data_IF_806783224972
#
_entry.id   IF_806783224972
#
_cell.length_a   1.000
_cell.length_b   1.000
_cell.length_c   1.000
_cell.angle_alpha   90.00
_cell.angle_beta   90.00
_cell.angle_gamma   90.00
#
_symmetry.space_group_name_H-M   'P 1'
#
loop_
_entity.id
_entity.type
_entity.pdbx_description
1 polymer ?
#
# COMPACT_ATOMS: atom_id res chain seq x y z
N UNK A 1 57.38 -0.97 27.03
CA UNK A 1 57.20 -0.55 25.84
C UNK A 1 55.44 0.17 25.08
N UNK A 2 54.95 1.39 25.31
CA UNK A 2 55.52 3.01 26.07
C UNK A 2 54.79 3.61 26.51
N UNK A 3 55.63 4.32 27.78
CA UNK A 3 55.16 5.10 28.49
C UNK A 3 55.26 6.63 27.51
N UNK A 4 54.15 7.43 28.16
CA UNK A 4 54.38 9.13 28.14
C UNK A 4 53.34 9.39 28.19
N UNK A 5 52.15 10.11 29.45
CA UNK A 5 52.79 11.65 29.94
C UNK A 5 51.51 12.32 28.64
N UNK A 6 50.63 13.38 29.32
CA UNK A 6 51.03 14.03 30.60
C UNK A 6 49.61 15.21 30.12
N UNK A 7 48.89 15.63 31.46
CA UNK A 7 48.62 16.87 31.65
C UNK A 7 48.62 17.40 33.68
N UNK A 8 49.41 17.53 33.56
CA UNK A 8 49.51 18.26 35.27
C UNK A 8 48.99 19.62 35.32
N UNK A 9 48.37 19.84 36.07
CA UNK A 9 47.45 21.19 36.21
C UNK A 9 47.92 21.30 37.93
N UNK A 10 48.91 22.34 38.14
CA UNK A 10 49.74 22.28 39.40
C UNK A 10 49.24 23.52 40.12
N UNK A 11 48.40 23.68 40.79
CA UNK A 11 48.26 24.90 41.54
C UNK A 11 48.82 25.45 42.78
N UNK A 12 49.65 25.71 43.50
CA UNK A 12 49.99 25.58 44.71
C UNK A 12 50.14 27.11 45.00
N UNK A 13 49.41 27.92 46.07
CA UNK A 13 48.78 28.93 47.07
C UNK A 13 48.02 28.74 48.21
N UNK A 14 48.99 28.49 49.33
CA UNK A 14 49.89 29.73 50.43
C UNK A 14 49.56 29.23 51.87
N UNK A 15 50.81 28.80 52.34
CA UNK A 15 51.11 28.93 53.96
C UNK A 15 51.13 30.15 54.04
N UNK A 16 51.02 30.83 55.72
CA UNK A 16 50.84 31.35 56.54
C UNK A 16 50.14 31.42 57.62
N UNK A 17 50.48 31.89 59.07
CA UNK A 17 50.56 30.85 60.19
C UNK A 17 49.89 32.22 60.86
N UNK A 18 48.87 31.22 61.73
CA UNK A 18 48.38 31.59 63.49
C UNK A 18 47.43 32.72 63.68
N UNK A 19 46.31 31.89 64.47
CA UNK A 19 45.62 33.43 65.61
C UNK A 19 44.56 32.20 65.88
N UNK A 20 45.59 32.15 67.26
CA UNK A 20 44.72 31.06 68.79
C UNK A 20 43.52 32.19 68.40
N UNK A 21 42.23 31.31 68.89
CA UNK A 21 41.04 31.98 69.60
C UNK A 21 40.85 30.51 69.99
N UNK A 22 40.46 30.28 71.30
CA UNK A 22 39.88 29.35 71.97
C UNK A 22 38.27 29.40 71.62
N UNK A 23 37.73 28.48 71.48
CA UNK A 23 36.07 28.76 72.05
C UNK A 23 35.71 27.16 72.28
N UNK A 24 35.42 26.60 73.62
CA UNK A 24 35.63 25.21 73.61
C UNK A 24 34.37 24.17 72.89
N UNK A 25 34.70 23.76 72.36
CA UNK A 25 34.02 22.73 71.31
C UNK A 25 35.22 21.48 71.69
N UNK A 26 34.49 20.11 72.40
CA UNK A 26 34.70 19.03 72.78
C UNK A 26 35.57 18.72 71.39
N UNK A 27 36.86 18.59 71.23
CA UNK A 27 37.75 17.96 69.87
C UNK A 27 37.28 16.42 69.86
N UNK A 28 36.93 15.79 69.25
CA UNK A 28 36.34 14.11 68.96
C UNK A 28 37.75 14.07 68.30
N UNK A 29 38.66 13.54 68.86
CA UNK A 29 39.54 12.79 68.25
C UNK A 29 39.26 10.99 68.02
N UNK A 30 39.11 10.89 66.75
CA UNK A 30 38.31 8.86 65.76
C UNK A 30 40.02 8.50 65.82
N UNK A 31 39.87 6.84 66.44
CA UNK A 31 40.94 6.13 66.12
C UNK A 31 40.90 5.76 64.63
N UNK A 32 42.06 5.45 64.21
CA UNK A 32 42.19 4.79 63.11
C UNK A 32 41.37 4.04 62.52
N UNK A 33 41.04 3.10 63.71
CA UNK A 33 40.06 1.98 63.26
C UNK A 33 38.63 2.31 63.15
N UNK A 34 38.43 3.25 64.07
CA UNK A 34 36.96 3.66 63.50
C UNK A 34 36.76 4.62 62.79
N UNK A 35 37.83 5.02 61.56
CA UNK A 35 38.04 5.84 60.46
C UNK A 35 37.85 4.73 59.19
N UNK A 36 38.90 3.75 59.60
CA UNK A 36 38.97 2.32 58.47
C UNK A 36 37.70 1.54 58.14
N UNK A 37 36.84 1.44 59.35
CA UNK A 37 35.28 1.14 59.49
C UNK A 37 34.35 2.24 58.99
N UNK A 38 34.57 3.59 59.14
CA UNK A 38 33.73 4.22 58.39
C UNK A 38 33.83 4.19 57.10
N UNK A 39 35.19 4.19 56.38
CA UNK A 39 35.47 4.03 55.17
C UNK A 39 35.05 3.05 54.52
N UNK A 40 35.44 1.84 55.05
CA UNK A 40 35.11 0.51 54.00
C UNK A 40 33.39 0.67 54.31
N UNK A 41 32.46 1.10 55.18
CA UNK A 41 31.12 1.05 54.99
C UNK A 41 30.54 1.78 54.02
N UNK A 42 31.15 3.36 53.71
CA UNK A 42 30.68 4.41 52.39
C UNK A 42 31.33 3.35 51.72
N UNK A 43 32.42 2.70 51.01
CA UNK A 43 32.97 2.19 49.91
C UNK A 43 31.97 1.07 49.98
N UNK A 44 31.66 -0.13 50.69
CA UNK A 44 30.48 -0.92 50.01
C UNK A 44 28.74 -0.33 49.98
N UNK A 45 28.79 0.84 51.08
CA UNK A 45 27.46 1.54 50.13
C UNK A 45 27.68 2.04 48.85
N UNK A 46 28.48 2.48 48.55
CA UNK A 46 28.56 3.08 46.91
C UNK A 46 28.72 2.49 46.06
N UNK A 47 29.94 1.20 46.30
CA UNK A 47 30.33 -0.02 45.59
C UNK A 47 28.86 -0.78 44.68
N UNK A 48 27.86 -0.96 45.91
CA UNK A 48 26.44 -1.43 45.98
C UNK A 48 25.37 -0.39 45.38
N UNK A 49 25.47 0.75 45.38
CA UNK A 49 24.36 1.52 45.24
C UNK A 49 25.24 1.77 43.60
N UNK A 50 26.49 1.66 42.90
CA UNK A 50 27.14 1.51 41.81
C UNK A 50 26.70 0.18 41.00
N UNK A 51 26.52 -0.63 41.73
CA UNK A 51 26.32 -2.08 40.97
C UNK A 51 24.98 -2.03 41.01
N UNK A 52 24.17 -1.46 41.23
CA UNK A 52 22.29 -1.63 41.41
C UNK A 52 22.03 -0.55 40.54
N UNK A 53 22.98 0.67 40.27
CA UNK A 53 22.23 1.21 39.01
C UNK A 53 23.21 0.77 37.58
N UNK A 54 23.97 0.00 37.62
CA UNK A 54 24.73 -0.81 36.94
C UNK A 54 23.76 -1.85 36.39
N UNK A 55 22.80 -2.91 37.01
CA UNK A 55 21.82 -3.39 36.79
C UNK A 55 21.12 -2.82 36.35
N UNK A 56 20.25 -2.04 37.02
CA UNK A 56 19.11 -0.93 36.19
C UNK A 56 19.63 -0.71 34.81
N UNK A 57 20.55 -0.08 34.77
CA UNK A 57 20.91 0.85 33.32
C UNK A 57 20.71 -0.42 32.63
N UNK A 58 21.51 -1.67 32.64
CA UNK A 58 21.78 -3.15 31.48
C UNK A 58 20.14 -3.74 31.47
N UNK A 59 19.10 -3.54 32.29
CA UNK A 59 17.98 -3.93 32.43
C UNK A 59 16.81 -2.95 31.26
N UNK A 60 17.17 -2.12 31.88
CA UNK A 60 16.49 -0.86 30.86
C UNK A 60 17.06 -1.02 29.33
N UNK A 61 18.60 -0.75 29.02
CA UNK A 61 18.95 -0.77 27.71
C UNK A 61 18.40 -2.24 26.91
N UNK A 62 18.30 -3.37 28.05
CA UNK A 62 17.64 -4.73 27.41
C UNK A 62 16.55 -4.73 26.70
N UNK A 63 15.72 -4.09 27.84
CA UNK A 63 14.04 -3.78 27.60
C UNK A 63 13.68 -2.61 26.30
N UNK A 64 14.08 -1.76 26.49
CA UNK A 64 14.08 -1.24 25.38
C UNK A 64 14.37 -1.15 23.93
N UNK A 65 15.65 -1.93 24.18
CA UNK A 65 15.81 -2.81 22.75
C UNK A 65 15.30 -4.04 22.42
N UNK A 66 14.95 -4.63 23.27
CA UNK A 66 13.93 -5.70 22.70
C UNK A 66 12.65 -5.05 22.40
N UNK A 67 11.90 -3.70 22.98
CA UNK A 67 10.68 -3.13 22.25
C UNK A 67 11.07 -2.79 21.21
N UNK A 68 12.04 -2.05 20.71
CA UNK A 68 12.67 -1.27 19.84
C UNK A 68 12.39 -2.48 18.32
N UNK A 69 13.37 -4.04 18.67
CA UNK A 69 13.50 -5.09 18.12
C UNK A 69 11.82 -5.72 17.65
N UNK A 70 11.31 -6.01 18.61
CA UNK A 70 10.05 -6.35 18.55
C UNK A 70 9.07 -5.54 17.54
N UNK A 71 8.71 -3.83 17.54
CA UNK A 71 8.33 -3.07 16.73
C UNK A 71 8.89 -3.20 14.96
N UNK A 72 9.86 -2.94 15.43
CA UNK A 72 10.32 -3.40 13.85
C UNK A 72 10.07 -4.66 12.95
N UNK A 73 10.10 -5.46 14.11
CA UNK A 73 9.61 -7.07 13.49
C UNK A 73 8.14 -6.89 13.01
N UNK A 74 7.21 -6.28 13.90
CA UNK A 74 6.26 -6.52 13.88
C UNK A 74 5.61 -5.56 12.43
N UNK A 75 6.36 -4.46 12.11
CA UNK A 75 6.28 -3.27 11.27
C UNK A 75 6.75 -3.88 10.54
N UNK A 76 7.70 -4.59 10.00
CA UNK A 76 8.25 -5.36 8.96
C UNK A 76 7.11 -6.53 8.72
N UNK A 77 6.59 -7.60 9.54
CA UNK A 77 5.43 -8.41 9.32
C UNK A 77 4.11 -7.67 8.87
N UNK A 78 4.18 -6.28 9.16
CA UNK A 78 2.60 -5.66 8.65
C UNK A 78 2.67 -5.46 6.99
N UNK A 79 3.99 -4.84 6.75
CA UNK A 79 4.09 -4.24 5.33
C UNK A 79 4.28 -5.61 4.73
N UNK A 80 4.74 -6.77 5.20
CA UNK A 80 4.59 -7.93 4.22
C UNK A 80 3.51 -8.58 4.39
N UNK A 81 2.20 -8.25 4.87
CA UNK A 81 1.15 -8.95 4.88
C UNK A 81 0.55 -8.39 3.86
N UNK A 82 0.90 -6.85 3.99
CA UNK A 82 -0.22 -5.64 3.64
C UNK A 82 0.22 -5.64 1.23
N UNK A 83 1.34 -6.06 1.43
CA UNK A 83 2.09 -6.45 0.18
C UNK A 83 1.36 -7.73 -0.56
N UNK A 84 1.42 -8.98 0.29
CA UNK A 84 0.70 -9.98 0.06
C UNK A 84 -1.08 -10.21 -0.02
N UNK A 85 -1.51 -9.22 0.59
CA UNK A 85 -2.74 -8.78 0.64
C UNK A 85 -3.04 -8.13 -0.87
N UNK A 86 -2.76 -6.72 -1.10
CA UNK A 86 -2.22 -6.53 -2.12
C UNK A 86 -1.85 -7.35 -3.62
N UNK A 87 -0.97 -8.44 -3.62
CA UNK A 87 -0.42 -9.14 -4.46
C UNK A 87 -2.15 -9.75 -4.54
N UNK A 88 -2.87 -10.48 -3.69
CA UNK A 88 -3.63 -11.55 -3.68
C UNK A 88 -4.96 -10.76 -4.56
N UNK A 89 -5.25 -9.31 -4.09
CA UNK A 89 -6.55 -8.52 -4.39
C UNK A 89 -6.12 -8.00 -5.88
N UNK A 90 -5.20 -8.03 -6.51
CA UNK A 90 -4.53 -7.84 -7.79
C UNK A 90 -4.69 -8.99 -8.73
N UNK A 91 -4.56 -10.23 -8.06
CA UNK A 91 -5.19 -11.68 -8.61
C UNK A 91 -6.24 -11.93 -9.02
N UNK A 92 -6.81 -11.76 -7.85
CA UNK A 92 -8.31 -11.79 -8.03
C UNK A 92 -9.12 -11.15 -8.82
N UNK A 93 -8.49 -10.03 -9.25
CA UNK A 93 -9.53 -8.85 -10.03
C UNK A 93 -8.78 -8.88 -11.25
N UNK A 94 -7.49 -9.59 -11.63
CA UNK A 94 -7.41 -10.26 -12.68
C UNK A 94 -8.17 -11.29 -13.20
N UNK A 95 -8.55 -12.25 -12.28
CA UNK A 95 -9.31 -13.59 -12.55
C UNK A 95 -10.96 -13.31 -12.68
N UNK A 96 -11.35 -12.02 -11.71
CA UNK A 96 -12.71 -11.59 -11.99
C UNK A 96 -12.85 -10.93 -13.68
N UNK A 97 -11.66 -9.87 -14.07
CA UNK A 97 -12.11 -9.80 -14.84
C UNK A 97 -12.08 -10.40 -16.31
N UNK A 98 -10.96 -11.39 -16.14
CA UNK A 98 -10.95 -12.57 -17.36
C UNK A 98 -12.18 -13.51 -17.31
N UNK A 99 -12.89 -13.82 -16.25
CA UNK A 99 -13.91 -14.62 -16.24
C UNK A 99 -15.32 -13.27 -16.77
N UNK A 100 -15.19 -12.10 -16.60
CA UNK A 100 -16.07 -11.11 -16.67
C UNK A 100 -16.40 -10.99 -18.31
N UNK A 101 -14.84 -11.29 -18.60
CA UNK A 101 -14.89 -10.91 -20.17
C UNK A 101 -15.69 -12.11 -21.30
N UNK A 102 -14.95 -13.47 -20.70
CA UNK A 102 -15.81 -14.65 -21.42
C UNK A 102 -17.28 -14.14 -21.39
N UNK A 103 -17.85 -13.85 -20.12
CA UNK A 103 -19.52 -13.33 -19.92
C UNK A 103 -19.83 -12.17 -20.75
N UNK A 104 -19.20 -11.27 -21.18
CA UNK A 104 -19.11 -10.05 -21.91
C UNK A 104 -19.36 -10.52 -23.53
N UNK A 105 -18.24 -11.16 -24.16
CA UNK A 105 -18.29 -12.18 -24.77
C UNK A 105 -19.21 -12.67 -25.69
N UNK A 106 -20.00 -13.44 -24.58
CA UNK A 106 -21.08 -14.32 -24.63
C UNK A 106 -22.29 -13.56 -24.91
N UNK A 107 -22.54 -12.38 -24.07
CA UNK A 107 -23.48 -11.74 -23.87
C UNK A 107 -23.63 -10.54 -25.50
N UNK A 108 -22.26 -10.29 -25.87
CA UNK A 108 -22.61 -9.75 -26.65
C UNK A 108 -22.53 -10.51 -28.08
N UNK A 109 -22.24 -11.70 -28.11
CA UNK A 109 -22.48 -12.61 -29.10
C UNK A 109 -24.02 -12.57 -29.63
N UNK A 110 -24.86 -13.08 -28.58
CA UNK A 110 -25.97 -12.88 -27.93
C UNK A 110 -26.61 -12.04 -28.69
N UNK A 111 -26.18 -10.85 -28.72
CA UNK A 111 -26.94 -9.61 -29.09
C UNK A 111 -26.63 -9.03 -31.02
N UNK A 112 -25.68 -9.63 -31.55
CA UNK A 112 -24.98 -9.87 -32.25
C UNK A 112 -23.97 -8.44 -32.57
N UNK A 113 -23.87 -8.17 -31.53
CA UNK A 113 -22.58 -6.92 -31.32
C UNK A 113 -20.95 -7.93 -31.13
N UNK A 114 -20.18 -6.97 -32.34
CA UNK A 114 -18.74 -7.57 -32.37
C UNK A 114 -17.78 -7.30 -30.98
N UNK A 115 -17.26 -8.54 -31.19
CA UNK A 115 -16.19 -8.96 -30.05
C UNK A 115 -15.51 -7.88 -29.36
N UNK A 116 -15.03 -7.27 -30.69
CA UNK A 116 -13.97 -6.32 -30.56
C UNK A 116 -14.58 -5.02 -29.15
N UNK A 117 -15.95 -4.72 -29.04
CA UNK A 117 -16.24 -3.87 -27.87
C UNK A 117 -16.46 -4.39 -26.02
N UNK A 118 -15.90 -5.52 -26.54
CA UNK A 118 -15.78 -6.20 -25.05
C UNK A 118 -14.87 -5.68 -23.93
N UNK A 119 -13.67 -5.33 -24.30
CA UNK A 119 -12.70 -4.30 -23.60
C UNK A 119 -13.38 -2.97 -22.70
N UNK A 120 -14.38 -2.71 -23.83
CA UNK A 120 -15.24 -1.39 -23.43
C UNK A 120 -15.88 -1.76 -22.22
N UNK A 121 -17.14 -2.89 -22.83
CA UNK A 121 -18.40 -2.85 -21.98
C UNK A 121 -18.08 -3.83 -20.43
N UNK A 122 -16.96 -4.02 -20.46
CA UNK A 122 -16.77 -4.76 -19.09
C UNK A 122 -16.54 -4.22 -17.96
N UNK A 123 -16.92 -4.91 -16.93
CA UNK A 123 -16.68 -4.13 -15.44
C UNK A 123 -16.61 -5.52 -14.63
N UNK A 124 -15.92 -4.80 -13.42
CA UNK A 124 -16.40 -5.75 -12.29
C UNK A 124 -17.52 -6.22 -11.64
N UNK A 125 -18.14 -5.45 -12.01
CA UNK A 125 -19.55 -5.00 -11.27
C UNK A 125 -20.78 -6.26 -12.27
N UNK A 126 -21.48 -6.97 -12.22
CA UNK A 126 -22.10 -7.85 -13.28
C UNK A 126 -23.35 -7.29 -13.60
N UNK A 127 -23.83 -6.29 -12.64
CA UNK A 127 -25.27 -5.87 -12.86
C UNK A 127 -24.72 -4.45 -14.15
N UNK A 128 -23.68 -4.05 -13.26
CA UNK A 128 -23.16 -2.70 -14.32
C UNK A 128 -22.57 -3.00 -15.28
N UNK A 129 -22.05 -4.37 -16.15
CA UNK A 129 -21.47 -4.85 -16.87
C UNK A 129 -23.28 -5.37 -17.65
N UNK A 130 -23.79 -5.87 -17.16
CA UNK A 130 -25.29 -6.26 -17.95
C UNK A 130 -26.01 -5.07 -18.48
N UNK A 131 -25.76 -3.94 -17.50
CA UNK A 131 -26.71 -2.46 -18.15
C UNK A 131 -25.76 -1.75 -18.78
N UNK A 132 -24.50 -1.52 -18.85
CA UNK A 132 -23.27 -1.15 -19.93
C UNK A 132 -24.35 -1.81 -21.32
N UNK A 133 -23.88 -3.28 -21.49
CA UNK A 133 -24.20 -4.12 -22.49
C UNK A 133 -25.83 -3.39 -23.14
N UNK A 134 -26.95 -3.36 -22.10
CA UNK A 134 -27.72 -3.55 -22.44
C UNK A 134 -28.21 -1.61 -23.29
N UNK A 135 -27.37 -0.85 -22.76
CA UNK A 135 -27.56 0.55 -23.35
C UNK A 135 -26.78 0.98 -24.56
N UNK A 136 -25.50 0.18 -24.96
CA UNK A 136 -24.76 -0.05 -26.10
C UNK A 136 -25.75 -1.01 -26.95
N UNK A 137 -25.86 -1.75 -26.72
CA UNK A 137 -27.25 -2.97 -27.48
C UNK A 137 -27.85 -1.89 -28.48
N UNK A 138 -28.79 -1.09 -27.54
CA UNK A 138 -29.57 -0.73 -28.18
C UNK A 138 -29.43 1.02 -28.65
N UNK A 139 -28.33 1.53 -28.22
CA UNK A 139 -27.30 3.10 -29.22
C UNK A 139 -26.98 1.94 -30.31
N UNK A 140 -26.31 0.94 -30.66
CA UNK A 140 -25.65 0.35 -31.85
C UNK A 140 -26.58 -0.06 -32.83
N UNK A 141 -28.35 -0.77 -32.25
CA UNK A 141 -28.84 -0.97 -33.38
C UNK A 141 -29.60 0.10 -33.80
N UNK A 142 -29.86 1.27 -33.39
CA UNK A 142 -30.39 2.45 -33.41
C UNK A 142 -29.30 3.37 -34.96
N UNK A 143 -28.20 3.37 -34.09
CA UNK A 143 -26.91 4.06 -34.96
C UNK A 143 -26.57 2.75 -36.29
N UNK A 144 -26.53 1.92 -36.09
CA UNK A 144 -26.72 0.84 -37.27
C UNK A 144 -27.91 0.95 -38.35
N UNK A 145 -28.94 0.90 -37.89
CA UNK A 145 -30.16 1.60 -38.85
C UNK A 145 -30.35 2.51 -39.53
N UNK A 146 -29.99 3.92 -39.09
CA UNK A 146 -29.81 5.30 -39.51
C UNK A 146 -28.62 4.61 -40.31
N UNK A 147 -27.39 4.20 -39.96
CA UNK A 147 -26.29 4.01 -41.67
C UNK A 147 -27.04 3.12 -42.46
N UNK A 148 -27.61 2.39 -41.99
CA UNK A 148 -28.20 1.74 -43.37
C UNK A 148 -29.26 2.09 -43.98
N UNK A 149 -29.98 2.70 -43.75
CA UNK A 149 -30.82 3.60 -43.76
C UNK A 149 -30.57 5.07 -44.52
N UNK A 150 -29.41 5.61 -44.17
CA UNK A 150 -29.07 6.68 -45.24
C UNK A 150 -28.02 5.73 -46.25
N UNK A 151 -27.42 4.71 -46.17
CA UNK A 151 -26.74 4.07 -47.70
C UNK A 151 -27.55 3.92 -48.35
N UNK A 152 -29.14 2.91 -48.07
CA UNK A 152 -30.24 2.91 -48.61
C UNK A 152 -30.57 4.24 -49.79
N UNK A 153 -31.15 4.64 -48.65
CA UNK A 153 -31.58 6.21 -49.74
C UNK A 153 -30.44 6.86 -50.34
N UNK A 154 -29.17 6.97 -49.99
CA UNK A 154 -27.41 7.54 -50.96
C UNK A 154 -27.57 6.46 -52.09
N UNK A 155 -27.58 5.34 -52.14
CA UNK A 155 -27.61 4.52 -53.39
C UNK A 155 -28.49 4.53 -54.31
N UNK A 156 -29.20 4.92 -54.35
CA UNK A 156 -31.15 5.03 -54.55
C UNK A 156 -31.53 3.83 -55.28
N UNK A 157 -31.27 2.74 -55.03
CA UNK A 157 -31.37 1.49 -55.19
C UNK A 157 -32.60 1.16 -53.97
N UNK A 158 -33.96 1.59 -54.96
CA UNK A 158 -35.15 0.94 -54.44
C UNK A 158 -35.26 -0.96 -54.47
N UNK A 159 -35.46 -1.41 -53.34
CA UNK A 159 -35.58 -2.60 -53.76
C UNK A 159 -36.12 -3.36 -54.49
N UNK A 160 -36.00 -3.38 -55.86
CA UNK A 160 -37.05 -4.01 -56.98
C UNK A 160 -37.29 -5.85 -56.42
N UNK A 161 -38.59 -6.23 -56.80
CA UNK A 161 -39.06 -7.52 -56.35
C UNK A 161 -38.94 -8.04 -57.81
N UNK A 162 -37.71 -9.26 -57.45
CA UNK A 162 -37.52 -10.31 -58.91
C UNK A 162 -38.57 -11.00 -59.27
N UNK A 163 -39.62 -10.65 -58.78
CA UNK A 163 -40.83 -11.54 -59.09
C UNK A 163 -41.96 -10.79 -59.98
N UNK A 164 -41.36 -9.49 -59.99
CA UNK A 164 -42.31 -8.63 -60.77
C UNK A 164 -42.13 -8.32 -62.84
N UNK A 165 -41.23 -9.18 -63.32
CA UNK A 165 -41.11 -9.41 -64.81
C UNK A 165 -41.43 -10.42 -65.48
N UNK A 166 -43.07 -10.24 -65.49
CA UNK A 166 -43.52 -11.05 -66.31
C UNK A 166 -44.14 -9.66 -67.66
N UNK A 167 -43.41 -9.96 -68.72
CA UNK A 167 -43.72 -8.49 -69.83
C UNK A 167 -45.19 -9.37 -70.36
N UNK A 168 -46.03 -8.36 -70.38
CA UNK A 168 -47.09 -8.04 -70.78
C UNK A 168 -47.13 -7.92 -72.44
N UNK A 169 -47.38 -8.72 -73.16
CA UNK A 169 -47.02 -8.06 -75.05
C UNK A 169 -48.22 -9.27 -75.04
N UNK A 170 -49.19 -8.67 -76.33
CA UNK A 170 -50.06 -9.22 -77.21
C UNK A 170 -51.71 -8.80 -77.20
N UNK A 171 -52.25 -7.40 -77.85
CA UNK A 171 -52.64 -7.22 -78.34
C UNK A 171 -52.76 -7.68 -79.66
N UNK A 172 -53.76 -8.37 -80.19
CA UNK A 172 -53.58 -8.96 -81.49
C UNK A 172 -54.99 -8.59 -81.97
N UNK A 173 -54.50 -7.17 -83.04
CA UNK A 173 -55.27 -7.05 -84.57
C UNK A 173 -55.54 -7.84 -85.46
N UNK A 174 -56.57 -8.35 -85.51
CA UNK A 174 -57.29 -9.18 -86.98
C UNK A 174 -56.69 -9.98 -87.82
N UNK A 175 -57.23 -10.96 -87.64
CA UNK A 175 -57.08 -11.82 -89.39
C UNK A 175 -58.73 -12.23 -89.75
N UNK A 176 -58.81 -11.22 -90.97
CA UNK A 176 -60.32 -11.62 -91.72
C UNK A 176 -59.81 -12.82 -92.43
N UNK A 177 -60.79 -13.73 -92.27
CA UNK A 177 -61.41 -14.53 -93.32
C UNK A 177 -62.41 -14.27 -94.25
N UNK A 178 -62.35 -14.64 -95.45
CA UNK A 178 -63.07 -14.09 -96.42
C UNK A 178 -63.75 -15.45 -96.40
#
# INVERSE_FOLDING_TARGET
>A
MMNQNGAESNNSQANQTAGEANNGEKQVTFTQDQVNKLIQKRVNELNKKSDEKTKQAVADAISEYERKAKLTEEERATEAQKEKLKEIEAREHSITMRERKSDCLLALSKKNIPADFADYLIDNDAEKMAANIEGFSTLWEEKLMEGVQAKIKASGATPTDKSSTVPHSGSNPGVAVI
#
